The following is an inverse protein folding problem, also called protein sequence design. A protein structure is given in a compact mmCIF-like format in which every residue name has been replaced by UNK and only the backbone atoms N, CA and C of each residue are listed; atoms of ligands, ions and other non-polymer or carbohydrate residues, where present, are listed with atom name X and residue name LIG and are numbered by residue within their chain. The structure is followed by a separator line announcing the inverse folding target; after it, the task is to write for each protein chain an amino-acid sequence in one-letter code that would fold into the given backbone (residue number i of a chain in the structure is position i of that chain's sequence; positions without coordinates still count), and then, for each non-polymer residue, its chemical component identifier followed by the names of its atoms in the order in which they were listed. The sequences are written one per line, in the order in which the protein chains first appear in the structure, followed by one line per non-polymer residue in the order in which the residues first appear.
data_IF_396816293650
#
_entry.id   IF_396816293650
#
_cell.length_a   1.000
_cell.length_b   1.000
_cell.length_c   1.000
_cell.angle_alpha   90.00
_cell.angle_beta   90.00
_cell.angle_gamma   90.00
#
_symmetry.space_group_name_H-M   'P 1'
#
loop_
_entity.id
_entity.type
_entity.pdbx_description
1 polymer ?
#
# COMPACT_ATOMS: atom_id res chain seq x y z
N UNK A 1 4.37 4.27 -20.48
CA UNK A 1 3.14 4.20 -19.29
C UNK A 1 4.43 5.24 -18.18
N UNK A 2 5.18 4.87 -17.85
CA UNK A 2 5.45 5.80 -16.62
C UNK A 2 5.70 7.33 -17.02
N UNK A 3 6.73 7.18 -17.97
CA UNK A 3 7.29 8.87 -18.27
C UNK A 3 5.70 9.53 -18.61
N UNK A 4 4.68 9.13 -18.92
CA UNK A 4 2.99 9.63 -18.69
C UNK A 4 2.56 9.70 -18.04
N UNK A 5 2.71 8.68 -16.94
CA UNK A 5 2.34 9.07 -15.26
C UNK A 5 2.87 9.79 -14.89
N UNK A 6 4.22 10.25 -14.91
CA UNK A 6 4.99 11.55 -14.38
C UNK A 6 4.77 12.54 -14.70
N UNK A 7 4.07 12.82 -15.85
CA UNK A 7 3.69 13.83 -16.61
C UNK A 7 2.35 14.73 -15.94
N UNK A 8 1.30 13.28 -15.72
CA UNK A 8 0.11 13.45 -15.56
C UNK A 8 0.05 13.99 -13.66
N UNK A 9 0.93 13.34 -13.65
CA UNK A 9 0.92 13.88 -11.61
C UNK A 9 1.70 15.17 -10.97
N UNK A 10 2.59 15.88 -12.67
CA UNK A 10 3.35 16.66 -12.37
C UNK A 10 1.69 17.69 -12.82
N UNK A 11 1.08 17.77 -13.27
CA UNK A 11 -0.07 18.63 -14.20
C UNK A 11 -1.15 18.28 -13.27
N UNK A 12 -1.16 17.14 -12.13
CA UNK A 12 -2.64 17.21 -11.23
C UNK A 12 -1.53 17.90 -9.90
N UNK A 13 -0.86 18.11 -9.59
CA UNK A 13 -0.09 19.27 -8.30
C UNK A 13 0.07 20.49 -9.30
N UNK A 14 -0.03 20.90 -10.25
CA UNK A 14 -0.21 22.69 -10.51
C UNK A 14 -1.31 22.98 -10.28
N UNK A 15 -2.56 21.94 -10.35
CA UNK A 15 -4.18 22.40 -10.34
C UNK A 15 -4.48 22.36 -9.27
N UNK A 16 -3.81 21.13 -8.39
CA UNK A 16 -4.31 20.91 -7.06
C UNK A 16 -3.96 22.13 -5.98
N UNK A 17 -4.76 23.08 -5.70
CA UNK A 17 -4.28 23.88 -4.15
C UNK A 17 -3.69 22.79 -2.71
N UNK A 18 -2.63 22.80 -2.77
CA UNK A 18 -2.03 21.95 -1.93
C UNK A 18 -2.57 22.63 -0.37
N UNK A 19 -3.43 23.40 -0.14
CA UNK A 19 -3.71 23.97 1.16
C UNK A 19 -5.11 23.61 1.46
N UNK A 20 -5.53 23.48 0.33
CA UNK A 20 -7.03 22.71 0.48
C UNK A 20 -7.17 21.03 0.58
N UNK A 21 -8.38 20.46 1.80
CA UNK A 21 -8.38 19.22 1.88
C UNK A 21 -9.52 19.07 0.58
N UNK A 22 -8.56 18.99 -0.54
CA UNK A 22 -9.65 18.20 -1.53
C UNK A 22 -10.64 17.01 -1.62
N UNK A 23 -11.75 17.33 -1.92
CA UNK A 23 -12.73 16.10 -2.03
C UNK A 23 -12.15 15.28 -2.83
N UNK A 24 -12.82 13.86 -2.85
CA UNK A 24 -12.12 13.00 -3.94
C UNK A 24 -13.05 13.09 -5.31
N UNK A 25 -14.39 13.48 -4.94
CA UNK A 25 -14.64 13.93 -6.11
C UNK A 25 -14.14 14.93 -6.94
N UNK A 26 -13.52 15.82 -6.32
CA UNK A 26 -12.76 17.36 -6.70
C UNK A 26 -11.64 16.61 -7.37
N UNK A 27 -10.65 15.94 -6.58
CA UNK A 27 -9.64 15.09 -7.33
C UNK A 27 -10.01 14.56 -8.22
N UNK A 28 -11.03 13.52 -8.42
CA UNK A 28 -11.06 13.06 -9.71
C UNK A 28 -11.81 13.93 -10.82
N UNK A 29 -11.92 14.72 -10.80
CA UNK A 29 -12.25 16.05 -11.83
C UNK A 29 -11.11 16.31 -12.74
N UNK A 30 -9.84 17.02 -11.19
CA UNK A 30 -8.52 17.31 -11.89
C UNK A 30 -7.94 16.16 -12.39
N UNK A 31 -7.73 14.88 -12.06
CA UNK A 31 -7.21 14.15 -12.90
C UNK A 31 -7.97 13.86 -14.31
N UNK A 32 -9.51 13.18 -14.26
CA UNK A 32 -9.70 13.31 -15.79
C UNK A 32 -9.53 14.26 -16.77
N UNK A 33 -9.37 15.98 -16.26
CA UNK A 33 -8.61 17.10 -16.36
C UNK A 33 -7.35 17.16 -17.69
N UNK A 34 -6.60 16.94 -16.40
CA UNK A 34 -5.35 16.16 -17.03
C UNK A 34 -5.09 14.91 -18.41
N UNK A 35 -6.18 14.18 -18.01
CA UNK A 35 -5.95 13.22 -18.68
C UNK A 35 -6.19 13.52 -19.99
N UNK A 36 -7.75 14.02 -19.87
CA UNK A 36 -8.34 14.68 -21.42
C UNK A 36 -7.02 15.65 -21.88
N UNK A 37 -6.70 16.87 -21.49
CA UNK A 37 -5.68 17.58 -21.89
C UNK A 37 -4.27 16.42 -22.74
N UNK A 38 -3.62 15.55 -22.27
CA UNK A 38 -2.67 14.92 -22.59
C UNK A 38 -3.42 14.00 -23.65
N UNK A 39 -4.59 13.58 -23.97
CA UNK A 39 -5.22 12.91 -24.67
C UNK A 39 -5.62 13.75 -26.01
N UNK A 40 -5.91 15.09 -26.18
CA UNK A 40 -5.80 15.63 -27.12
C UNK A 40 -4.41 15.18 -28.22
N UNK A 41 -3.34 14.90 -27.87
CA UNK A 41 -1.83 15.19 -28.25
C UNK A 41 -1.19 13.88 -27.91
N UNK A 42 -2.05 13.18 -27.63
CA UNK A 42 -1.55 11.72 -27.42
C UNK A 42 -2.13 10.58 -27.37
N UNK A 43 -2.46 9.45 -27.98
CA UNK A 43 -3.55 8.63 -28.11
C UNK A 43 -3.41 7.72 -26.46
N UNK A 44 -4.05 7.81 -25.99
CA UNK A 44 -4.23 6.90 -24.88
C UNK A 44 -5.14 5.59 -24.89
N UNK A 45 -5.39 4.62 -24.86
CA UNK A 45 -6.60 3.64 -24.68
C UNK A 45 -7.60 3.69 -23.91
N UNK A 46 -8.90 3.09 -23.63
CA UNK A 46 -9.40 3.92 -22.55
C UNK A 46 -9.04 2.70 -21.52
N UNK A 47 -8.98 1.91 -21.54
CA UNK A 47 -8.15 0.78 -20.21
C UNK A 47 -7.08 1.64 -20.23
N UNK A 48 -6.07 2.45 -20.65
CA UNK A 48 -5.00 3.01 -19.60
C UNK A 48 -5.15 4.62 -18.98
N UNK A 49 -6.68 4.75 -19.73
CA UNK A 49 -6.95 6.16 -18.76
C UNK A 49 -7.27 5.39 -17.95
N UNK A 50 -8.31 4.83 -17.46
CA UNK A 50 -8.86 4.36 -16.14
C UNK A 50 -7.50 3.93 -15.30
N UNK A 51 -6.45 2.75 -15.55
CA UNK A 51 -5.27 2.17 -14.76
C UNK A 51 -4.69 4.09 -14.61
N UNK A 52 -4.57 4.70 -15.66
CA UNK A 52 -3.58 6.22 -14.95
C UNK A 52 -4.51 6.91 -14.25
N UNK A 53 -5.97 7.25 -14.31
CA UNK A 53 -6.94 7.61 -13.49
C UNK A 53 -6.69 7.07 -11.81
N UNK A 54 -6.58 5.79 -11.21
CA UNK A 54 -6.79 4.81 -10.24
C UNK A 54 -5.18 5.04 -9.83
N UNK A 55 -4.20 5.14 -10.50
CA UNK A 55 -2.81 5.16 -10.16
C UNK A 55 -2.49 6.44 -9.67
N UNK A 56 -2.78 7.75 -10.29
CA UNK A 56 -2.52 8.86 -9.77
C UNK A 56 -3.67 9.18 -8.58
N UNK A 57 -4.78 8.61 -8.83
CA UNK A 57 -5.62 8.82 -7.06
C UNK A 57 -4.73 8.71 -5.89
N UNK A 58 -4.22 7.20 -6.10
CA UNK A 58 -3.71 6.31 -4.96
C UNK A 58 -2.51 6.86 -4.63
N UNK A 59 -1.80 7.40 -5.85
CA UNK A 59 -0.53 8.09 -5.78
C UNK A 59 -0.73 9.62 -4.77
N UNK A 60 -2.04 10.18 -5.08
CA UNK A 60 -1.81 11.64 -4.20
C UNK A 60 -2.72 11.34 -2.92
N UNK A 61 -3.73 10.70 -3.21
CA UNK A 61 -4.65 10.58 -2.00
C UNK A 61 -4.34 9.11 -0.91
N UNK A 62 -4.04 7.85 -1.38
CA UNK A 62 -3.87 6.84 -0.48
C UNK A 62 -2.21 6.56 -0.47
N UNK A 63 -1.72 5.19 -0.16
CA UNK A 63 -0.88 4.84 -0.19
C UNK A 63 0.11 4.38 -1.69
N UNK A 64 -0.22 5.21 -2.32
CA UNK A 64 0.57 4.80 -3.19
C UNK A 64 0.82 3.62 -4.09
N UNK A 65 1.78 2.95 -4.63
CA UNK A 65 1.79 1.85 -4.69
C UNK A 65 1.21 0.35 -4.16
N UNK A 66 1.67 0.67 -3.25
CA UNK A 66 1.30 -0.29 -1.89
C UNK A 66 -0.79 -0.53 -2.06
N UNK A 67 -1.14 0.65 -2.32
CA UNK A 67 -2.60 0.20 -2.18
C UNK A 67 -3.14 -0.88 -3.12
N UNK A 68 -2.56 -1.07 -4.35
CA UNK A 68 -2.31 -2.83 -4.80
C UNK A 68 -2.39 -3.78 -4.14
N UNK A 69 -1.46 -3.92 -3.28
CA UNK A 69 -0.86 -4.64 -2.32
C UNK A 69 -1.78 -4.96 -1.19
N UNK A 70 -2.20 -4.07 -1.10
CA UNK A 70 -3.12 -4.26 -0.15
C UNK A 70 -4.90 -4.42 0.12
N UNK A 71 -5.24 -4.35 -1.69
CA UNK A 71 -6.36 -4.43 -1.99
C UNK A 71 -6.15 -5.99 -2.65
N UNK A 72 -5.09 -6.62 -3.17
CA UNK A 72 -4.90 -8.21 -3.31
C UNK A 72 -5.17 -9.26 -1.94
N UNK A 73 -6.31 -9.69 -1.87
CA UNK A 73 -6.51 -10.59 -0.98
C UNK A 73 -5.76 -11.82 -0.97
N UNK A 74 -4.98 -12.40 -2.18
CA UNK A 74 -3.71 -13.59 -2.18
C UNK A 74 -2.77 -13.08 -1.24
N UNK A 75 -2.69 -11.70 -1.12
CA UNK A 75 -1.01 -10.94 -0.50
C UNK A 75 -1.69 -11.54 1.20
N UNK A 76 -0.48 -12.20 2.42
CA UNK A 76 -0.35 -12.21 3.48
C UNK A 76 0.26 -10.85 4.20
N UNK A 77 1.59 -10.86 3.24
CA UNK A 77 2.69 -9.72 4.14
C UNK A 77 3.37 -9.31 2.81
N UNK A 78 3.82 -7.66 3.04
CA UNK A 78 4.46 -7.07 2.73
C UNK A 78 5.41 -6.37 3.39
N UNK A 79 6.89 -6.73 2.57
CA UNK A 79 8.16 -6.07 3.15
C UNK A 79 8.68 -5.31 1.95
N UNK A 80 9.19 -4.36 2.56
CA UNK A 80 9.76 -3.39 2.06
C UNK A 80 10.60 -2.70 2.89
N UNK A 81 12.14 -3.16 2.03
CA UNK A 81 13.30 -2.66 2.68
C UNK A 81 14.27 -1.52 1.93
N UNK A 82 13.83 -0.68 2.04
CA UNK A 82 14.13 0.67 0.97
C UNK A 82 13.24 1.00 0.07
N UNK A 83 13.27 2.17 -0.98
CA UNK A 83 12.69 2.52 -1.45
C UNK A 83 12.31 1.14 -3.20
N UNK A 84 13.54 0.45 -2.97
CA UNK A 84 13.55 -0.33 -4.16
C UNK A 84 13.44 -1.76 -4.79
N UNK A 85 13.43 -2.47 -3.20
CA UNK A 85 13.36 -3.43 -2.47
C UNK A 85 11.82 -3.91 -2.17
N UNK A 86 11.06 -4.24 -2.55
CA UNK A 86 9.30 -4.94 -2.07
C UNK A 86 9.14 -5.79 -2.49
N UNK A 87 9.11 -7.01 -1.31
CA UNK A 87 8.77 -8.65 -1.18
C UNK A 87 7.29 -8.65 -1.02
N UNK A 88 6.75 -9.25 -1.71
CA UNK A 88 5.55 -9.97 -1.01
C UNK A 88 5.40 -11.85 -0.95
N UNK A 89 4.83 -11.89 -0.03
CA UNK A 89 3.98 -13.41 0.48
C UNK A 89 2.33 -13.45 0.04
N UNK A 90 2.95 -14.52 -0.73
CA UNK A 90 1.93 -15.03 -1.74
C UNK A 90 1.44 -16.66 -1.14
N UNK A 91 0.27 -17.08 -0.87
CA UNK A 91 0.50 -18.42 -0.50
C UNK A 91 1.47 -19.29 0.10
N UNK A 92 1.85 -18.46 1.16
CA UNK A 92 3.17 -18.91 1.83
C UNK A 92 4.76 -18.97 0.71
N UNK A 93 4.53 -18.30 -0.32
CA UNK A 93 5.64 -18.20 -0.72
C UNK A 93 6.04 -16.59 -0.75
N UNK A 94 7.19 -16.45 -0.76
CA UNK A 94 8.03 -14.60 -0.83
C UNK A 94 8.80 -14.58 -2.31
N UNK A 95 8.20 -13.53 -3.02
CA UNK A 95 8.69 -13.24 -4.06
C UNK A 95 9.03 -11.56 -4.02
N UNK A 96 10.07 -11.42 -4.93
CA UNK A 96 10.32 -10.03 -5.24
C UNK A 96 9.31 -9.64 -6.34
N UNK A 97 8.47 -7.96 -5.65
CA UNK A 97 7.66 -7.49 -6.67
C UNK A 97 8.38 -6.68 -7.73
N UNK A 98 7.74 -6.18 -8.77
CA UNK A 98 8.08 -5.73 -9.78
C UNK A 98 7.94 -4.06 -10.02
N UNK A 99 7.62 -3.26 -9.24
CA UNK A 99 7.41 -2.43 -8.76
C UNK A 99 8.35 -1.44 -7.99
N UNK A 100 8.69 -0.55 -7.97
CA UNK A 100 9.04 -0.10 -6.70
C UNK A 100 8.69 1.76 -6.40
N UNK A 101 8.99 2.54 -5.19
CA UNK A 101 8.49 3.61 -4.97
C UNK A 101 9.52 4.46 -6.12
N UNK A 102 9.26 5.74 -6.05
CA UNK A 102 9.85 7.08 -6.67
C UNK A 102 11.08 7.41 -6.24
N UNK A 103 11.14 6.99 -4.94
CA UNK A 103 12.49 8.09 -4.40
C UNK A 103 11.92 7.52 -2.66
N UNK A 104 13.43 7.50 -2.19
CA UNK A 104 13.38 7.51 -0.64
C UNK A 104 12.57 8.53 0.09
N UNK A 105 12.61 9.54 -0.14
CA UNK A 105 11.75 10.38 0.08
C UNK A 105 9.61 10.16 0.01
N UNK A 106 9.53 9.76 -0.99
CA UNK A 106 8.32 9.45 -1.21
C UNK A 106 7.98 7.80 -0.31
N UNK A 107 8.87 7.27 -0.05
CA UNK A 107 8.53 6.25 0.80
C UNK A 107 8.26 6.53 2.27
N UNK A 108 9.41 7.44 2.17
CA UNK A 108 9.20 8.15 4.20
C UNK A 108 7.88 9.06 4.14
N UNK A 109 7.31 9.59 3.28
CA UNK A 109 6.15 10.39 2.97
C UNK A 109 5.09 9.34 3.16
N UNK A 110 5.21 8.18 2.66
CA UNK A 110 4.25 7.43 2.98
C UNK A 110 3.99 6.30 4.59
N UNK A 111 5.36 6.40 4.84
CA UNK A 111 5.58 5.76 6.30
C UNK A 111 4.62 6.75 7.24
N UNK A 112 4.76 8.50 7.14
CA UNK A 112 4.53 9.23 7.96
C UNK A 112 2.90 9.38 7.52
N UNK A 113 2.25 8.90 6.71
CA UNK A 113 1.13 8.89 5.96
C UNK A 113 0.21 7.77 6.86
N UNK A 114 1.16 6.57 7.02
CA UNK A 114 0.45 5.79 7.69
C UNK A 114 0.51 5.46 8.67
N UNK A 115 1.30 6.13 9.82
CA UNK A 115 1.67 6.78 11.10
C UNK A 115 0.19 7.84 11.05
N UNK A 116 0.14 8.82 11.20
CA UNK A 116 -1.23 9.93 11.02
C UNK A 116 -2.23 9.33 10.87
N UNK A 117 -2.29 7.94 9.97
CA UNK A 117 -3.99 7.23 10.09
C UNK A 117 -4.39 6.89 11.56
N UNK A 118 -3.15 6.58 12.06
CA UNK A 118 -3.25 5.83 13.38
C UNK A 118 -3.22 6.84 14.55
N UNK A 119 -3.31 8.47 14.19
CA UNK A 119 -2.47 9.24 15.08
C UNK A 119 -1.28 8.92 15.50
N UNK A 120 -0.68 8.51 15.37
CA UNK A 120 1.16 8.60 15.52
C UNK A 120 2.01 9.16 14.86
N UNK A 121 3.03 9.38 15.19
CA UNK A 121 4.31 10.15 14.77
C UNK A 121 5.41 9.30 14.29
N UNK A 122 6.13 9.17 13.23
CA UNK A 122 7.42 8.91 13.03
C UNK A 122 8.26 9.59 11.84
N UNK A 123 9.32 9.45 12.81
CA UNK A 123 10.69 10.81 12.17
C UNK A 123 11.53 10.47 12.65
N UNK A 124 13.19 11.17 12.69
CA UNK A 124 14.38 10.57 13.44
C UNK A 124 14.33 10.43 14.69
N UNK A 125 14.02 11.14 15.31
CA UNK A 125 13.59 11.55 16.82
C UNK A 125 12.81 10.22 17.52
N UNK A 126 11.89 9.46 16.33
CA UNK A 126 10.77 8.62 17.28
C UNK A 126 10.89 7.52 15.59
N UNK A 127 11.83 7.17 15.75
CA UNK A 127 11.85 6.13 14.18
C UNK A 127 11.68 4.81 14.20
N UNK A 128 10.83 4.03 15.10
CA UNK A 128 9.88 2.88 15.08
C UNK A 128 8.53 2.58 15.52
N UNK A 129 7.74 2.95 15.01
CA UNK A 129 6.21 2.91 15.49
C UNK A 129 5.93 1.69 14.47
N UNK A 130 5.19 0.62 15.39
CA UNK A 130 4.57 -0.37 14.99
C UNK A 130 2.62 0.38 15.40
N UNK A 131 1.87 0.08 14.20
CA UNK A 131 1.23 0.25 14.27
C UNK A 131 -0.24 -0.17 13.29
N UNK A 132 -1.76 -0.14 13.31
CA UNK A 132 -2.86 -0.79 12.49
C UNK A 132 -3.28 0.01 11.28
N UNK A 133 -3.59 -0.58 10.17
CA UNK A 133 -4.69 0.05 9.25
C UNK A 133 -5.88 -0.10 9.65
N UNK A 134 -6.92 0.65 9.04
CA UNK A 134 -8.12 0.78 9.24
C UNK A 134 -8.41 -0.82 8.81
N UNK A 135 -7.94 -1.51 7.99
CA UNK A 135 -8.26 -3.21 7.78
C UNK A 135 -8.17 -4.31 8.94
N UNK A 136 -7.91 -3.26 9.82
CA UNK A 136 -6.41 -4.17 11.33
C UNK A 136 -5.33 -4.57 10.81
N UNK A 137 -4.78 -4.93 9.49
CA UNK A 137 -3.47 -5.16 9.50
C UNK A 137 -2.44 -4.62 10.39
N UNK A 138 -1.62 -4.97 10.23
CA UNK A 138 -0.31 -4.84 11.46
C UNK A 138 0.85 -4.58 10.28
N UNK A 139 1.27 -3.28 11.22
CA UNK A 139 2.12 -2.23 10.63
C UNK A 139 3.26 -2.06 11.29
N UNK A 140 4.34 -2.58 11.26
CA UNK A 140 5.87 -1.99 11.56
C UNK A 140 6.72 -1.14 10.67
N UNK A 141 6.91 0.21 11.03
CA UNK A 141 7.77 0.82 10.38
C UNK A 141 9.19 1.32 11.00
N UNK A 142 10.14 1.57 10.06
CA UNK A 142 11.59 1.80 10.76
C UNK A 142 12.12 2.85 9.85
N UNK A 143 12.48 4.19 10.47
CA UNK A 143 13.18 4.89 9.82
C UNK A 143 14.85 5.19 10.11
N UNK A 144 15.26 6.06 9.67
CA UNK A 144 16.70 6.89 9.91
C UNK A 144 16.40 7.39 11.24
N UNK A 145 17.35 7.07 12.19
CA UNK A 145 18.70 6.56 12.09
C UNK A 145 18.98 5.05 12.19
N UNK A 146 17.73 3.96 12.69
CA UNK A 146 18.22 2.89 12.45
C UNK A 146 17.96 2.37 11.44
N UNK A 147 17.32 2.29 9.99
CA UNK A 147 17.12 1.71 9.01
C UNK A 147 18.07 2.54 8.53
N UNK A 148 19.17 2.31 7.89
CA UNK A 148 20.64 3.48 7.46
C UNK A 148 20.52 3.11 6.01
N UNK A 149 19.91 1.86 5.55
CA UNK A 149 19.65 1.56 3.71
C UNK A 149 18.21 2.12 3.49
N UNK A 150 17.49 2.79 4.08
CA UNK A 150 16.70 3.94 3.93
C UNK A 150 15.12 3.26 4.66
N UNK A 151 14.28 3.60 5.00
CA UNK A 151 12.81 3.43 5.61
C UNK A 151 12.46 1.61 5.30
N UNK A 152 12.55 0.97 6.69
CA UNK A 152 11.72 -0.37 6.19
C UNK A 152 10.03 -0.20 7.05
N UNK A 153 8.97 -1.11 6.29
CA UNK A 153 7.96 -0.88 6.13
C UNK A 153 8.29 -2.76 6.03
N UNK A 154 7.32 -3.06 7.37
CA UNK A 154 6.39 -4.65 7.27
C UNK A 154 4.88 -4.26 7.48
N UNK A 155 3.90 -4.85 6.34
CA UNK A 155 2.63 -4.80 6.71
C UNK A 155 1.98 -6.46 6.56
N UNK A 156 1.66 -6.70 7.55
CA UNK A 156 0.58 -8.19 8.04
C UNK A 156 -0.69 -8.49 7.74
N UNK A 157 -1.07 -8.89 6.52
CA UNK A 157 -2.48 -8.35 6.25
C UNK A 157 -3.64 -8.67 7.54
N UNK A 158 -4.45 -8.34 8.03
CA UNK A 158 -5.54 -9.25 8.50
C UNK A 158 -6.02 -10.08 7.83
N UNK A 159 -6.55 -11.30 8.31
CA UNK A 159 -7.62 -11.78 7.86
C UNK A 159 -9.09 -11.94 8.44
N UNK A 160 -9.76 -11.34 7.27
CA UNK A 160 -11.14 -11.29 7.61
C UNK A 160 -12.24 -12.54 8.06
N UNK A 161 -11.14 -13.80 7.47
CA UNK A 161 -11.91 -15.38 8.20
C UNK A 161 -11.02 -15.70 9.05
N UNK A 162 -11.62 -15.95 10.14
CA UNK A 162 -10.96 -17.00 11.38
C UNK A 162 -10.29 -17.93 10.74
N UNK A 163 -9.22 -18.69 11.21
CA UNK A 163 -8.87 -19.69 10.54
C UNK A 163 -9.86 -20.83 11.65
N UNK A 164 -11.02 -21.41 11.63
CA UNK A 164 -11.72 -22.00 11.97
C UNK A 164 -11.08 -23.56 12.19
N UNK A 165 -11.69 -24.71 13.28
CA UNK A 165 -10.82 -26.11 13.57
C UNK A 165 -10.96 -26.85 12.79
N UNK A 166 -12.06 -26.74 11.43
CA UNK A 166 -12.29 -27.59 10.22
C UNK A 166 -11.00 -27.25 9.80
N UNK A 167 -10.84 -26.27 9.68
CA UNK A 167 -9.41 -25.48 8.63
C UNK A 167 -8.47 -25.89 8.85
N UNK A 168 -8.25 -25.63 10.35
CA UNK A 168 -7.05 -26.56 10.94
C UNK A 168 -6.49 -27.72 10.39
N UNK A 169 -7.81 -28.74 10.57
CA UNK A 169 -7.12 -30.24 10.33
C UNK A 169 -7.25 -30.11 8.82
N UNK A 170 -7.58 -29.70 8.11
CA UNK A 170 -8.02 -29.55 6.65
C UNK A 170 -6.01 -29.18 6.21
N UNK A 171 -5.71 -28.07 7.02
CA UNK A 171 -4.32 -28.24 6.36
C UNK A 171 -3.28 -29.17 7.13
N UNK A 172 -3.69 -30.03 8.03
CA UNK A 172 -2.78 -30.69 9.01
C UNK A 172 -2.29 -30.51 9.86
N UNK A 173 -2.89 -28.92 10.66
CA UNK A 173 -2.24 -28.26 11.80
C UNK A 173 -2.48 -28.62 13.01
N UNK A 174 -3.38 -29.38 12.87
CA UNK A 174 -4.02 -30.70 14.27
C UNK A 174 -4.91 -31.56 13.48
N UNK A 175 -4.56 -32.60 14.69
CA UNK A 175 -5.23 -34.09 14.01
C UNK A 175 -7.12 -33.78 15.21
N UNK A 176 -8.05 -34.60 14.18
CA UNK A 176 -9.35 -34.70 14.65
C UNK A 176 -9.61 -34.77 15.85
N UNK A 177 -8.79 -36.23 16.29
CA UNK A 177 -8.97 -36.26 18.14
C UNK A 177 -7.92 -35.31 18.73
N UNK A 178 -7.36 -34.24 18.18
CA UNK A 178 -6.52 -33.60 19.15
C UNK A 178 -7.86 -31.85 19.19
N UNK A 179 -8.14 -32.19 17.89
CA UNK A 179 -9.44 -31.05 18.37
C UNK A 179 -10.84 -31.60 18.86
N UNK A 180 -11.37 -32.45 18.65
CA UNK A 180 -12.34 -33.09 19.69
C UNK A 180 -11.44 -33.00 20.99
N UNK A 181 -10.11 -33.11 21.80
CA UNK A 181 -10.03 -32.99 22.56
C UNK A 181 -10.18 -31.54 23.13
N UNK A 182 -9.56 -30.34 22.63
CA UNK A 182 -9.96 -29.33 22.89
C UNK A 182 -11.37 -28.87 22.93
N UNK A 183 -12.22 -29.39 22.31
CA UNK A 183 -13.51 -28.88 22.43
C UNK A 183 -14.48 -29.11 23.94
N UNK A 184 -13.68 -30.19 24.26
CA UNK A 184 -14.02 -31.00 26.02
C UNK A 184 -13.45 -29.95 27.18
N UNK A 185 -12.27 -29.12 26.66
CA UNK A 185 -12.00 -28.24 27.97
C UNK A 185 -12.82 -26.57 27.88
#
# INVERSE_FOLDING_TARGET
MEELFFELKQKAYEKLDINLDVSDEDLYKVIDVCIYEISQHRAISVHNRELLRQQLYNSIKRLDILQELLEDDDITEIMINGYKDIFIEKKGRITKWNKQFESREKLEDIAQRIAAMSNKTINEAIPIVDTRLADGSRVNMVLSPIAIDGPVITIRKFYDTPIDIDRLIELGSITKEAADFLELL
#
